data_IF_394304673259
#
_entry.id   IF_394304673259
#
_cell.length_a   1.000
_cell.length_b   1.000
_cell.length_c   1.000
_cell.angle_alpha   90.00
_cell.angle_beta   90.00
_cell.angle_gamma   90.00
#
_symmetry.space_group_name_H-M   'P 1'
#
loop_
_entity.id
_entity.type
_entity.pdbx_description
1 polymer ?
#
# COMPACT_ATOMS: atom_id res chain seq x y z
N UNK A 1 -20.40 -8.52 10.71
CA UNK A 1 -20.11 -8.03 10.29
C UNK A 1 -19.63 -8.52 10.04
N UNK A 2 -19.42 -7.73 9.87
CA UNK A 2 -18.99 -7.69 9.57
C UNK A 2 -18.09 -6.64 9.03
N UNK A 3 -17.73 -6.43 8.65
CA UNK A 3 -17.20 -6.68 8.58
C UNK A 3 -16.60 -5.91 7.87
N UNK A 4 -16.00 -5.92 8.11
CA UNK A 4 -15.47 -6.23 7.88
C UNK A 4 -14.66 -5.41 6.90
N UNK A 5 -14.87 -5.72 6.54
CA UNK A 5 -13.92 -5.76 6.39
C UNK A 5 -13.34 -5.11 5.54
N UNK A 6 -12.69 -4.16 5.70
CA UNK A 6 -11.94 -3.40 4.75
C UNK A 6 -10.77 -3.94 4.04
N UNK A 7 -10.47 -5.06 4.70
CA UNK A 7 -8.71 -5.77 4.33
C UNK A 7 -8.98 -6.47 3.22
N UNK A 8 -9.39 -6.01 2.04
CA UNK A 8 -9.39 -6.49 0.98
C UNK A 8 -8.54 -6.30 -0.12
N UNK A 9 -7.86 -6.98 -0.96
CA UNK A 9 -7.00 -6.59 -1.54
C UNK A 9 -7.35 -5.20 -2.81
N UNK A 10 -6.96 -4.33 -3.13
CA UNK A 10 -6.56 -3.34 -3.26
C UNK A 10 -5.49 -2.72 -4.72
N UNK A 11 -5.93 -1.82 -6.01
CA UNK A 11 -4.88 -1.94 -6.11
C UNK A 11 -3.68 -0.65 -6.35
N UNK A 12 -3.31 -0.30 -7.19
CA UNK A 12 -1.78 0.65 -6.88
C UNK A 12 -2.77 1.91 -6.80
N UNK A 13 -3.34 2.15 -7.52
CA UNK A 13 -4.03 3.41 -7.65
C UNK A 13 -4.91 3.56 -6.40
N UNK A 14 -5.71 2.89 -6.12
CA UNK A 14 -6.74 2.93 -4.67
C UNK A 14 -5.79 2.85 -3.28
N UNK A 15 -4.58 2.25 -3.79
CA UNK A 15 -3.45 2.29 -2.41
C UNK A 15 -3.22 3.84 -2.43
N UNK A 16 -3.01 4.51 -3.65
CA UNK A 16 -2.24 5.67 -3.71
C UNK A 16 -3.02 6.83 -3.47
N UNK A 17 -4.49 6.38 -3.79
CA UNK A 17 -5.29 7.33 -2.96
C UNK A 17 -5.85 7.20 -1.61
N UNK A 18 -5.74 6.10 -1.07
CA UNK A 18 -5.88 5.86 0.16
C UNK A 18 -5.23 6.95 1.25
N UNK A 19 -3.95 6.59 0.84
CA UNK A 19 -2.55 7.60 1.27
C UNK A 19 -2.10 8.94 0.95
N UNK A 20 -2.95 8.87 0.04
CA UNK A 20 -3.18 10.38 -0.69
C UNK A 20 -1.70 10.94 -1.41
N UNK A 21 -0.95 9.96 -1.99
CA UNK A 21 0.23 9.90 -2.75
C UNK A 21 -0.49 9.94 -4.10
N UNK A 22 0.55 9.84 -4.67
CA UNK A 22 0.29 9.60 -6.63
C UNK A 22 1.14 8.27 -6.56
N UNK A 23 0.51 7.27 -7.82
CA UNK A 23 0.75 5.65 -8.11
C UNK A 23 2.20 5.60 -7.96
N UNK A 24 2.77 6.62 -8.78
CA UNK A 24 4.17 6.41 -9.18
C UNK A 24 4.88 6.82 -8.07
N UNK A 25 4.69 7.46 -7.39
CA UNK A 25 5.07 7.26 -5.85
C UNK A 25 5.51 6.24 -5.18
N UNK A 26 3.84 5.30 -5.45
CA UNK A 26 3.99 3.83 -4.57
C UNK A 26 5.19 3.06 -5.47
N UNK A 27 4.93 3.36 -6.97
CA UNK A 27 6.26 2.14 -7.48
C UNK A 27 7.74 2.12 -7.32
N UNK A 28 7.17 3.99 -7.10
CA UNK A 28 9.27 3.93 -6.72
C UNK A 28 9.40 3.92 -5.08
N UNK A 29 8.69 3.52 -4.33
CA UNK A 29 8.75 2.88 -3.09
C UNK A 29 9.48 1.66 -3.11
N UNK A 30 7.92 0.98 -3.81
CA UNK A 30 8.79 -0.70 -4.71
C UNK A 30 9.79 -1.38 -4.98
N UNK A 31 10.23 -0.30 -6.14
CA UNK A 31 11.43 -0.04 -6.60
C UNK A 31 12.71 -0.32 -5.73
N UNK A 32 12.63 0.76 -4.98
CA UNK A 32 13.30 1.47 -4.02
C UNK A 32 13.44 0.70 -2.91
N UNK A 33 12.87 -0.72 -2.51
CA UNK A 33 13.18 -1.67 -1.79
C UNK A 33 12.33 -0.71 -0.57
N UNK A 34 11.43 -0.06 0.07
CA UNK A 34 11.13 0.82 0.65
C UNK A 34 10.26 -0.76 1.78
N UNK A 35 10.29 -1.26 1.49
CA UNK A 35 9.23 -2.42 2.35
C UNK A 35 7.94 -1.96 2.66
N UNK A 36 7.58 -1.39 1.90
CA UNK A 36 6.10 -1.24 1.51
C UNK A 36 5.50 -2.11 1.40
N UNK A 37 3.99 -2.84 2.06
CA UNK A 37 3.21 -3.97 2.29
C UNK A 37 2.86 -4.53 1.42
N UNK A 38 3.32 -4.82 -0.03
CA UNK A 38 2.82 -5.00 -1.55
C UNK A 38 2.81 -6.53 -1.79
N UNK A 39 2.05 -6.91 -2.58
CA UNK A 39 2.18 -7.86 -2.97
C UNK A 39 1.82 -8.33 -4.03
N UNK A 40 2.32 -8.91 -5.44
CA UNK A 40 2.41 -9.36 -6.57
C UNK A 40 1.42 -10.52 -7.17
N UNK A 41 0.15 -10.19 -7.24
CA UNK A 41 -0.46 -10.84 -7.63
C UNK A 41 -0.93 -10.87 -9.18
N UNK A 42 -0.48 -12.54 -10.12
CA UNK A 42 -0.47 -12.10 -11.34
C UNK A 42 0.16 -11.02 -11.88
N UNK A 43 -0.01 -10.15 -12.52
CA UNK A 43 1.08 -9.25 -12.86
C UNK A 43 0.68 -7.79 -12.43
N UNK A 44 -0.11 -7.54 -11.25
CA UNK A 44 -0.11 -6.68 -10.55
C UNK A 44 -0.14 -6.35 -9.24
N UNK A 45 0.41 -5.40 -8.96
CA UNK A 45 0.72 -5.15 -7.33
C UNK A 45 -0.56 -5.06 -6.52
N UNK A 46 -0.69 -5.49 -5.41
CA UNK A 46 -1.65 -5.33 -4.60
C UNK A 46 -1.57 -5.21 -3.45
N UNK A 47 -2.55 -4.06 -2.32
CA UNK A 47 -2.44 -3.82 -1.14
C UNK A 47 -3.47 -4.25 -0.48
N UNK A 48 -3.15 -3.87 0.84
CA UNK A 48 -4.13 -3.77 1.88
C UNK A 48 -4.07 -2.60 2.79
N UNK A 49 -5.46 -2.44 2.97
CA UNK A 49 -5.69 -1.20 3.57
C UNK A 49 -5.03 -1.28 5.33
N UNK A 50 -5.40 -2.36 5.92
CA UNK A 50 -4.90 -2.80 6.88
C UNK A 50 -3.38 -2.31 7.22
N UNK A 51 -2.48 -3.26 6.49
CA UNK A 51 -1.08 -2.98 6.50
C UNK A 51 -0.81 -1.75 5.70
N UNK A 52 -1.33 -1.24 4.73
CA UNK A 52 -0.41 0.29 4.62
C UNK A 52 -0.55 1.13 5.83
N UNK A 53 -1.61 1.28 6.45
CA UNK A 53 -2.18 1.66 7.97
C UNK A 53 -0.90 1.67 9.12
N UNK A 54 -0.67 0.51 9.00
CA UNK A 54 0.37 -0.37 10.07
C UNK A 54 2.05 0.19 9.18
N UNK A 55 2.13 -0.13 8.31
CA UNK A 55 3.06 0.56 7.76
C UNK A 55 3.46 2.21 7.85
N UNK A 56 2.82 3.00 7.03
CA UNK A 56 2.82 4.41 7.61
C UNK A 56 2.54 4.75 9.27
N UNK A 57 2.58 3.99 10.30
CA UNK A 57 2.30 3.98 11.57
C UNK A 57 3.85 3.95 11.93
N UNK A 58 4.24 2.86 11.37
CA UNK A 58 5.45 2.50 11.78
C UNK A 58 6.42 3.80 11.53
N UNK A 59 6.19 4.67 10.45
CA UNK A 59 7.31 6.06 10.33
C UNK A 59 7.75 5.41 9.41
N UNK A 60 7.94 4.23 8.27
CA UNK A 60 9.20 3.70 7.89
C UNK A 60 8.84 4.85 6.12
N UNK A 61 7.24 5.10 5.96
CA UNK A 61 6.81 6.27 4.96
C UNK A 61 7.50 7.30 4.85
N UNK A 62 8.19 8.03 6.39
CA UNK A 62 8.51 9.00 6.22
C UNK A 62 9.53 9.44 6.40
N UNK A 63 10.73 8.10 5.85
CA UNK A 63 12.01 8.63 5.56
C UNK A 63 12.13 8.88 4.40
N UNK A 64 13.21 9.56 4.57
CA UNK A 64 13.35 10.04 3.11
C UNK A 64 14.26 10.45 2.49
#
# INVERSE_FOLDING_TARGET
MAEMTNDKWINIEEAAEYLGVKPATIRDWIRKGKDVPAQKIGKQWKFKCSELDAWVKSGKSAIE
#
